data_IF_863855521704
#
_entry.id   IF_863855521704
#
_cell.length_a   1.000
_cell.length_b   1.000
_cell.length_c   1.000
_cell.angle_alpha   90.00
_cell.angle_beta   90.00
_cell.angle_gamma   90.00
#
_symmetry.space_group_name_H-M   'P 1'
#
loop_
_entity.id
_entity.type
_entity.pdbx_description
1 polymer ?
#
# COMPACT_ATOMS: atom_id res chain seq x y z
N UNK A 1 -6.46 -15.46 -21.31
CA UNK A 1 -6.24 -14.16 -20.81
C UNK A 1 -4.71 -14.20 -20.40
N UNK A 2 -3.90 -13.79 -21.00
CA UNK A 2 -2.71 -14.06 -20.79
C UNK A 2 -2.60 -12.62 -19.63
N UNK A 3 -2.39 -13.53 -18.60
CA UNK A 3 -1.68 -12.67 -17.17
C UNK A 3 -0.22 -12.06 -17.52
N UNK A 4 -0.78 -10.78 -17.62
CA UNK A 4 0.72 -9.91 -17.96
C UNK A 4 0.97 -9.90 -16.53
N UNK A 5 2.20 -10.35 -16.11
CA UNK A 5 3.23 -10.00 -15.04
C UNK A 5 4.07 -8.91 -14.61
N UNK A 6 3.54 -8.51 -13.41
CA UNK A 6 4.17 -6.96 -13.03
C UNK A 6 5.77 -6.97 -13.62
N UNK A 7 6.15 -5.61 -14.18
CA UNK A 7 7.59 -5.37 -14.01
C UNK A 7 8.13 -5.27 -12.50
N UNK A 8 9.26 -4.89 -12.13
CA UNK A 8 10.10 -4.71 -11.14
C UNK A 8 10.36 -3.30 -10.93
N UNK A 9 9.88 -1.96 -11.60
CA UNK A 9 9.75 -0.90 -11.64
C UNK A 9 8.01 -0.76 -11.00
N UNK A 10 6.95 -1.49 -11.88
CA UNK A 10 5.67 -1.01 -11.38
C UNK A 10 5.52 -1.76 -10.01
N UNK A 11 6.30 -3.24 -9.20
CA UNK A 11 6.51 -3.41 -7.82
C UNK A 11 6.96 -2.24 -7.32
N UNK A 12 8.23 -1.63 -7.43
CA UNK A 12 8.55 -0.60 -6.90
C UNK A 12 7.19 0.70 -6.81
N UNK A 13 7.12 1.28 -8.06
CA UNK A 13 6.21 2.29 -7.63
C UNK A 13 5.13 2.14 -6.56
N UNK A 14 4.10 0.74 -7.09
CA UNK A 14 3.39 0.58 -6.27
C UNK A 14 3.41 0.65 -4.25
N UNK A 15 5.19 0.16 -4.24
CA UNK A 15 5.17 -0.25 -3.10
C UNK A 15 5.77 1.54 -2.46
N UNK A 16 6.33 1.95 -3.10
CA UNK A 16 5.98 3.53 -2.57
C UNK A 16 4.91 4.12 -2.31
N UNK A 17 4.38 4.21 -3.00
CA UNK A 17 2.51 4.44 -2.19
C UNK A 17 2.29 3.68 -1.05
N UNK A 18 2.40 2.51 -1.28
CA UNK A 18 1.70 1.35 0.02
C UNK A 18 2.40 1.37 0.86
N UNK A 19 4.38 1.83 0.75
CA UNK A 19 4.62 2.14 2.55
C UNK A 19 4.70 3.14 2.70
N UNK A 20 3.73 4.58 2.25
CA UNK A 20 3.48 5.90 2.77
C UNK A 20 2.58 5.72 4.07
N UNK A 21 3.19 6.14 5.35
CA UNK A 21 2.89 5.81 6.88
C UNK A 21 1.26 6.31 6.85
N UNK A 22 1.13 7.20 6.24
CA UNK A 22 -0.50 7.68 6.28
C UNK A 22 -1.48 6.62 5.56
N UNK A 23 -1.16 6.06 4.54
CA UNK A 23 -2.16 4.88 4.10
C UNK A 23 -1.80 3.90 5.03
N UNK A 24 -0.77 3.23 5.62
CA UNK A 24 -0.58 2.49 6.04
C UNK A 24 -1.05 1.95 7.92
N UNK A 25 -1.00 3.40 8.24
CA UNK A 25 -2.02 3.66 9.53
C UNK A 25 -3.68 3.67 9.24
N UNK A 26 -3.79 4.35 8.39
CA UNK A 26 -5.27 4.69 7.89
C UNK A 26 -6.02 3.57 7.69
N UNK A 27 -5.41 2.65 6.58
CA UNK A 27 -5.90 1.14 6.15
C UNK A 27 -5.88 0.45 7.26
N UNK A 28 -5.09 0.21 8.53
CA UNK A 28 -5.03 -0.91 9.63
C UNK A 28 -6.20 -0.30 10.54
N UNK A 29 -6.07 1.39 11.05
CA UNK A 29 -7.04 1.57 12.14
C UNK A 29 -8.65 1.82 11.44
N UNK A 30 -8.73 1.80 9.74
CA UNK A 30 -10.36 0.87 9.74
C UNK A 30 -10.72 -0.43 9.57
N UNK A 31 -9.57 -1.00 9.02
CA UNK A 31 -9.65 -2.65 9.62
C UNK A 31 -10.05 -2.58 11.00
N UNK A 32 -9.45 -2.59 11.91
CA UNK A 32 -9.52 -2.80 13.31
C UNK A 32 -10.28 -2.50 14.21
N UNK A 33 -10.73 -1.28 13.78
CA UNK A 33 -11.32 -0.52 14.59
C UNK A 33 -12.99 0.13 13.70
N UNK A 34 -13.30 0.09 12.32
CA UNK A 34 -14.28 0.19 11.53
C UNK A 34 -14.17 1.45 11.42
N UNK A 35 -15.04 2.49 10.87
CA UNK A 35 -14.75 3.56 9.86
C UNK A 35 -13.98 4.78 10.51
N UNK A 36 -13.74 5.33 10.02
CA UNK A 36 -12.94 6.65 10.99
C UNK A 36 -13.66 8.52 10.53
N UNK A 37 -14.29 8.57 11.32
CA UNK A 37 -14.64 10.47 11.21
C UNK A 37 -13.87 11.09 10.45
N UNK A 38 -13.70 11.97 9.15
CA UNK A 38 -12.61 12.28 8.93
C UNK A 38 -12.59 13.64 9.99
N UNK A 39 -13.00 14.22 10.97
CA UNK A 39 -13.00 15.34 11.38
C UNK A 39 -12.32 14.72 12.52
N UNK A 40 -11.61 13.44 12.79
CA UNK A 40 -11.19 13.07 14.09
C UNK A 40 -9.81 12.36 13.56
N UNK A 41 -8.90 12.48 12.13
CA UNK A 41 -7.80 11.87 11.54
C UNK A 41 -6.39 12.37 12.39
N UNK A 42 -6.94 13.73 12.67
CA UNK A 42 -5.75 13.95 13.59
C UNK A 42 -5.39 13.99 14.73
N UNK A 43 -6.75 13.46 15.66
CA UNK A 43 -7.02 13.31 16.50
C UNK A 43 -6.63 11.55 17.27
N UNK A 44 -6.78 10.84 16.02
CA UNK A 44 -6.67 9.07 15.97
C UNK A 44 -5.67 9.09 15.93
N UNK A 45 -4.77 10.02 14.59
CA UNK A 45 -3.37 9.39 14.51
C UNK A 45 -2.28 10.49 15.33
N UNK A 46 -2.47 10.65 16.48
CA UNK A 46 -1.54 10.89 16.82
C UNK A 46 0.22 11.00 16.64
N UNK A 47 0.59 9.51 16.61
CA UNK A 47 2.06 9.56 15.93
C UNK A 47 2.37 9.85 14.69
N UNK A 48 1.44 10.47 14.11
CA UNK A 48 1.68 11.47 12.66
C UNK A 48 1.51 12.55 12.30
N UNK A 49 2.37 13.57 12.37
CA UNK A 49 2.22 14.83 11.90
C UNK A 49 0.76 15.21 10.71
N UNK A 50 0.30 16.17 11.31
CA UNK A 50 -1.32 16.51 10.31
C UNK A 50 -1.00 16.34 8.80
N UNK A 51 0.22 16.77 8.25
CA UNK A 51 0.29 17.16 6.81
C UNK A 51 0.27 15.55 6.26
N UNK A 52 1.21 14.67 6.89
CA UNK A 52 1.08 13.30 6.87
C UNK A 52 -0.07 12.45 6.54
N UNK A 53 -0.69 12.59 7.69
CA UNK A 53 -2.48 12.37 8.02
C UNK A 53 -3.34 12.70 6.40
N UNK A 54 -2.73 13.96 6.44
CA UNK A 54 -3.28 14.87 5.00
C UNK A 54 -3.10 13.74 3.44
N UNK A 55 -1.93 14.04 3.62
CA UNK A 55 -0.95 12.96 1.86
C UNK A 55 -1.83 11.37 2.20
N UNK A 56 -1.79 10.83 3.38
CA UNK A 56 -1.77 9.58 3.32
C UNK A 56 -3.33 8.92 2.72
N UNK A 57 -4.25 9.85 3.43
CA UNK A 57 -5.89 10.07 3.37
C UNK A 57 -5.67 10.46 2.14
N UNK A 58 -5.23 11.49 1.26
CA UNK A 58 -5.28 11.41 0.15
C UNK A 58 -4.98 10.55 -1.23
N UNK A 59 -3.91 9.80 -0.77
CA UNK A 59 -3.71 8.63 -1.35
C UNK A 59 -4.15 7.84 -1.41
N UNK A 60 -4.56 7.16 -0.07
CA UNK A 60 -5.95 6.02 -0.31
C UNK A 60 -7.01 5.99 -1.18
N UNK A 61 -7.73 7.83 -0.97
CA UNK A 61 -8.88 7.71 -1.91
C UNK A 61 -8.05 7.71 -3.69
N UNK A 62 -7.53 8.34 -3.60
CA UNK A 62 -6.75 8.52 -5.26
C UNK A 62 -6.90 6.86 -6.06
N UNK A 63 -6.28 5.88 -4.89
CA UNK A 63 -5.63 4.40 -5.34
C UNK A 63 -7.06 3.67 -4.75
N UNK A 64 -8.41 4.58 -4.44
CA UNK A 64 -9.34 3.50 -4.27
C UNK A 64 -9.45 2.61 -2.87
N UNK A 65 -8.65 2.83 -2.24
CA UNK A 65 -8.59 1.96 -0.58
C UNK A 65 -9.55 2.39 0.22
N UNK A 66 -9.91 3.36 0.31
CA UNK A 66 -11.16 4.07 0.81
C UNK A 66 -12.05 4.98 0.24
N UNK A 67 -13.40 4.50 0.61
CA UNK A 67 -14.61 5.70 -0.09
C UNK A 67 -14.81 6.51 0.77
N UNK A 68 -16.09 7.00 0.62
CA UNK A 68 -16.89 8.06 1.65
C UNK A 68 -17.67 7.09 1.82
N UNK A 69 -18.29 7.19 3.20
CA UNK A 69 -18.84 6.79 3.87
C UNK A 69 -19.14 7.99 5.30
N UNK A 70 -20.50 6.89 5.86
CA UNK A 70 -21.00 7.94 6.88
C UNK A 70 -20.57 7.03 8.20
N UNK A 71 -20.11 7.69 9.77
CA UNK A 71 -20.10 7.42 11.17
C UNK A 71 -20.80 8.03 12.03
N UNK A 72 -21.98 7.61 12.67
CA UNK A 72 -22.83 8.04 13.43
C UNK A 72 -23.42 9.46 13.16
N UNK A 73 -23.47 9.05 11.29
CA UNK A 73 -23.97 10.48 10.84
C UNK A 73 -23.34 11.94 10.42
N UNK A 74 -21.86 11.59 10.63
CA UNK A 74 -21.05 12.00 10.30
C UNK A 74 -19.68 11.78 9.00
N UNK A 75 -20.01 12.43 8.16
CA UNK A 75 -18.37 12.07 7.08
C UNK A 75 -17.54 11.41 7.34
N UNK A 76 -17.55 9.99 6.93
CA UNK A 76 -16.63 9.34 7.38
C UNK A 76 -15.53 8.73 5.92
N UNK A 77 -14.45 7.73 6.35
CA UNK A 77 -13.65 7.12 5.53
C UNK A 77 -14.02 5.25 5.82
N UNK A 78 -14.23 4.50 4.79
CA UNK A 78 -14.07 3.31 4.68
C UNK A 78 -13.65 2.59 4.21
N UNK A 79 -13.27 0.91 4.28
CA UNK A 79 -12.19 0.34 3.53
C UNK A 79 -13.38 -0.01 2.13
N UNK A 80 -12.85 0.01 1.18
CA UNK A 80 -13.28 -0.53 -0.21
C UNK A 80 -12.29 -2.08 0.25
N UNK A 81 -13.20 -3.02 -0.78
CA UNK A 81 -12.72 -4.46 -0.91
C UNK A 81 -11.07 -4.27 -1.10
N UNK A 82 -10.53 -3.58 -2.12
CA UNK A 82 -9.18 -3.66 -2.28
C UNK A 82 -8.63 -3.07 -0.53
N UNK A 83 -9.03 -2.06 -0.32
CA UNK A 83 -8.72 -1.80 1.29
C UNK A 83 -8.44 -2.61 2.53
N UNK A 84 -9.38 -3.69 2.06
CA UNK A 84 -9.48 -4.67 3.45
C UNK A 84 -8.64 -5.92 2.74
N UNK A 85 -8.04 -6.25 1.50
CA UNK A 85 -7.50 -6.69 1.27
C UNK A 85 -5.97 -6.44 1.28
N UNK A 86 -5.90 -4.85 1.20
CA UNK A 86 -4.40 -4.41 1.62
C UNK A 86 -4.51 -4.41 3.24
N UNK A 87 -5.07 -4.65 4.37
CA UNK A 87 -5.33 -4.67 5.76
C UNK A 87 -4.52 -6.25 5.76
N UNK A 88 -5.06 -6.91 5.06
CA UNK A 88 -4.40 -8.47 5.35
C UNK A 88 -3.54 -8.76 4.46
N UNK A 89 -2.59 -7.67 3.69
CA UNK A 89 -0.76 -8.40 3.05
C UNK A 89 -0.03 -7.43 3.84
N UNK A 90 -0.85 -5.94 5.00
CA UNK A 90 -0.20 -5.53 5.91
C UNK A 90 0.06 -6.59 7.25
N UNK A 91 -0.81 -7.20 7.33
CA UNK A 91 -0.70 -7.93 8.67
C UNK A 91 0.23 -9.67 8.10
N UNK A 92 0.03 -9.90 6.69
CA UNK A 92 1.13 -11.13 6.39
C UNK A 92 2.05 -10.85 6.76
N UNK A 93 2.55 -9.53 6.12
CA UNK A 93 3.99 -8.62 6.07
C UNK A 93 4.80 -8.26 7.65
N UNK A 94 3.75 -7.90 8.70
CA UNK A 94 4.03 -7.97 9.62
C UNK A 94 4.16 -9.37 10.82
N UNK A 95 3.59 -10.10 10.41
CA UNK A 95 3.42 -11.51 10.99
C UNK A 95 4.82 -11.97 10.46
N UNK A 96 5.52 -12.01 9.48
CA UNK A 96 6.68 -12.65 9.25
C UNK A 96 7.46 -11.30 9.54
N UNK A 97 7.85 -10.50 9.46
CA UNK A 97 8.59 -9.41 10.01
C UNK A 97 9.12 -9.48 11.82
N UNK A 98 7.91 -10.07 12.41
CA UNK A 98 7.79 -10.01 14.22
C UNK A 98 8.85 -11.45 14.07
N UNK A 99 8.15 -12.87 13.26
CA UNK A 99 9.03 -13.84 13.17
C UNK A 99 10.51 -13.82 12.94
N UNK A 100 11.04 -13.01 11.70
CA UNK A 100 12.29 -12.84 12.03
C UNK A 100 13.42 -11.67 12.31
N UNK A 101 12.48 -11.56 13.57
CA UNK A 101 12.88 -10.29 14.22
C UNK A 101 13.35 -9.19 13.17
N UNK A 102 12.65 -8.64 12.17
CA UNK A 102 12.98 -7.89 11.08
C UNK A 102 11.78 -6.53 11.27
N UNK A 103 12.34 -5.22 11.36
CA UNK A 103 13.42 -4.94 11.37
C UNK A 103 13.44 -5.29 13.25
N UNK A 104 14.50 -4.24 14.12
CA UNK A 104 14.38 -4.55 15.30
C UNK A 104 13.46 -5.02 16.39
N UNK A 105 13.16 -6.01 17.21
CA UNK A 105 11.72 -6.29 17.82
C UNK A 105 10.77 -5.76 18.19
N UNK A 106 11.05 -4.39 18.88
CA UNK A 106 10.76 -3.17 19.42
C UNK A 106 9.86 -2.08 18.41
N UNK A 107 9.97 -1.85 17.51
CA UNK A 107 9.24 -1.09 16.46
C UNK A 107 7.71 -1.49 16.36
N UNK A 108 7.39 0.01 15.97
CA UNK A 108 5.79 -0.11 16.16
C UNK A 108 5.62 -0.70 14.48
N UNK A 109 4.24 -1.00 14.15
CA UNK A 109 3.18 -1.78 13.15
C UNK A 109 3.68 -0.68 12.18
N UNK A 110 4.06 0.54 11.96
CA UNK A 110 3.44 0.87 10.84
C UNK A 110 5.32 1.46 10.41
N UNK A 111 5.85 1.23 11.02
CA UNK A 111 7.84 1.38 10.95
C UNK A 111 8.18 0.39 10.17
N UNK A 112 7.42 -1.36 11.18
CA UNK A 112 7.94 -2.34 10.77
C UNK A 112 7.36 -3.04 9.62
N UNK A 113 5.54 -2.41 9.17
CA UNK A 113 5.69 -2.65 7.59
C UNK A 113 6.69 -2.26 6.59
N UNK A 114 6.56 -0.60 6.66
CA UNK A 114 6.87 0.39 5.72
C UNK A 114 8.61 -0.10 5.51
N UNK A 115 8.98 -0.99 6.32
CA UNK A 115 10.89 -1.45 6.35
C UNK A 115 10.79 -2.41 5.52
N UNK A 116 9.61 -3.55 5.73
CA UNK A 116 9.29 -4.77 5.17
C UNK A 116 9.10 -4.70 3.24
N UNK A 117 8.32 -3.93 2.83
CA UNK A 117 7.64 -3.80 2.07
C UNK A 117 9.18 -3.48 0.60
N UNK A 118 9.57 -2.52 0.66
CA UNK A 118 10.74 -2.56 0.32
C UNK A 118 11.66 -3.98 -0.03
N UNK A 119 11.47 -4.20 0.84
CA UNK A 119 12.60 -5.74 1.04
C UNK A 119 11.92 -6.67 0.17
N UNK A 120 10.72 -7.00 0.39
CA UNK A 120 9.94 -8.10 -0.10
C UNK A 120 9.66 -7.66 -2.04
N UNK A 121 9.90 -6.17 -2.06
CA UNK A 121 9.49 -6.03 -3.88
C UNK A 121 11.02 -6.79 -4.39
N UNK A 122 11.99 -6.39 -3.47
CA UNK A 122 13.56 -7.08 -4.18
C UNK A 122 13.67 -8.80 -4.66
N UNK A 123 14.24 -9.21 -5.21
CA UNK A 123 14.80 -10.52 -5.65
C UNK A 123 16.40 -10.58 -5.93
N UNK A 124 16.98 -11.51 -5.05
CA UNK A 124 16.46 -12.78 -4.29
C UNK A 124 15.97 -12.48 -3.37
N UNK A 125 14.44 -13.71 -2.61
CA UNK A 125 14.01 -13.09 -1.20
C UNK A 125 14.35 -14.54 -0.52
N UNK A 126 14.49 -14.54 0.93
CA UNK A 126 14.31 -15.60 1.73
C UNK A 126 13.33 -16.94 1.38
N UNK A 127 13.32 -18.09 1.61
CA UNK A 127 12.22 -18.77 1.17
C UNK A 127 10.71 -18.69 2.49
N UNK A 128 11.24 -18.19 3.48
CA UNK A 128 10.03 -17.99 4.63
C UNK A 128 9.36 -16.33 3.95
N UNK A 129 9.79 -15.18 3.28
CA UNK A 129 9.77 -14.18 2.96
C UNK A 129 8.38 -14.52 1.53
N UNK A 130 8.89 -15.49 0.81
CA UNK A 130 8.02 -15.82 -0.17
C UNK A 130 6.40 -15.77 0.04
N UNK A 131 6.07 -16.41 0.79
CA UNK A 131 4.14 -15.90 0.99
C UNK A 131 4.00 -14.75 1.09
N UNK A 132 4.77 -13.84 2.31
CA UNK A 132 4.07 -12.69 2.19
C UNK A 132 4.44 -11.54 0.53
N UNK A 133 5.25 -11.89 0.50
CA UNK A 133 6.19 -11.22 -1.57
C UNK A 133 5.04 -11.91 -1.96
N UNK A 134 4.65 -12.74 -2.03
CA UNK A 134 3.77 -13.49 -3.11
C UNK A 134 2.21 -12.54 -2.79
N UNK A 135 1.98 -12.73 -1.79
CA UNK A 135 1.00 -11.85 -1.00
C UNK A 135 0.78 -10.72 -1.41
N UNK A 136 1.71 -9.84 -1.57
CA UNK A 136 1.94 -8.66 -1.99
C UNK A 136 2.07 -8.46 -3.24
N UNK A 137 2.61 -9.21 -4.20
CA UNK A 137 2.60 -9.00 -5.95
C UNK A 137 1.04 -9.37 -6.30
N UNK A 138 0.33 -10.41 -5.71
CA UNK A 138 -0.88 -10.77 -6.18
C UNK A 138 -1.61 -9.54 -5.90
N UNK A 139 -1.66 -9.19 -4.98
CA UNK A 139 -2.56 -7.60 -4.26
C UNK A 139 -2.17 -6.52 -5.53
N UNK A 140 -0.96 -6.39 -5.87
CA UNK A 140 -0.46 -5.16 -7.06
C UNK A 140 -1.18 -5.68 -8.61
N UNK A 141 -1.13 -6.84 -8.58
CA UNK A 141 -1.67 -7.20 -10.10
C UNK A 141 -2.93 -7.02 -10.10
N UNK A 142 -3.56 -7.28 -9.14
CA UNK A 142 -5.22 -7.26 -8.87
C UNK A 142 -5.34 -5.79 -8.99
N UNK A 143 -4.34 -4.85 -8.32
CA UNK A 143 -5.17 -3.34 -8.33
C UNK A 143 -4.22 -2.52 -8.90
N UNK A 144 -3.88 -2.59 -10.52
CA UNK A 144 -3.40 -2.44 -11.83
C UNK A 144 -2.58 -0.79 -11.66
N UNK A 145 -4.22 -0.16 -10.91
CA UNK A 145 -4.09 1.69 -10.56
C UNK A 145 -2.57 1.71 -9.77
N UNK A 146 -2.18 0.98 -9.29
CA UNK A 146 -1.30 1.43 -8.38
C UNK A 146 0.49 1.18 -9.54
N UNK A 147 0.20 0.01 -10.54
CA UNK A 147 1.00 -0.02 -11.51
C UNK A 147 1.20 0.57 -13.01
N UNK A 148 0.26 1.56 -12.84
CA UNK A 148 -0.09 2.17 -14.48
C UNK A 148 0.56 3.42 -14.97
N UNK A 149 1.54 4.11 -13.77
CA UNK A 149 2.12 5.28 -13.83
C UNK A 149 3.31 5.30 -14.82
N UNK A 150 3.71 4.17 -15.58
CA UNK A 150 4.70 4.17 -16.11
C UNK A 150 3.86 4.16 -17.87
N UNK A 151 3.20 4.10 -18.44
CA UNK A 151 2.46 3.53 -19.57
C UNK A 151 2.11 4.44 -20.40
N UNK A 152 1.80 5.54 -19.78
CA UNK A 152 1.61 6.84 -20.25
C UNK A 152 2.71 7.83 -20.68
N UNK A 153 4.26 7.44 -20.38
CA UNK A 153 5.40 7.96 -21.07
C UNK A 153 6.20 6.92 -21.47
N UNK A 154 5.52 6.57 -22.64
CA UNK A 154 6.57 5.88 -24.07
C UNK A 154 6.28 6.81 -24.87
N UNK A 155 6.82 7.98 -25.47
CA UNK A 155 6.82 8.71 -26.64
C UNK A 155 7.37 7.42 -27.29
N UNK A 156 6.71 7.31 -28.46
CA UNK A 156 6.76 6.33 -29.70
C UNK A 156 7.50 6.81 -30.44
N UNK A 157 9.39 6.10 -30.47
CA UNK A 157 10.38 5.93 -30.84
C UNK A 157 10.18 5.37 -32.14
N UNK A 158 9.43 6.01 -32.81
CA UNK A 158 9.50 5.72 -34.68
C UNK A 158 10.71 6.50 -35.40
N UNK A 159 11.92 6.37 -35.30
CA UNK A 159 13.20 6.87 -35.56
C UNK A 159 13.39 5.99 -36.74
N UNK A 160 13.47 5.90 -38.11
CA UNK A 160 13.74 5.92 -39.16
C UNK A 160 13.08 6.27 -40.44
N UNK A 161 13.15 7.50 -40.99
CA UNK A 161 14.55 7.32 -41.96
C UNK A 161 14.66 6.64 -43.19
N UNK A 162 14.06 6.31 -44.08
CA UNK A 162 14.66 6.53 -45.42
C UNK A 162 14.51 6.05 -46.89
N UNK A 163 14.17 7.48 -48.01
CA UNK A 163 13.60 6.67 -49.31
C UNK A 163 13.40 8.53 -49.78
#
# INVERSE_FOLDING_TARGET
>A
MTATTLTAIQVAQAVEVLAHPGVIRLVTEIDDHGPIARHLLSRTFTDLPLPRVRAGSALAREHGLVRAGQQAGRPAYRLTEHGSDLADVYDRLARWARASAYPALHVDFTTRVRATLPLLAQEPLPADAQAPAQALRQWIQANRTFAAAHDAASPTASRSASG
#
